data_IF_248746114886
#
_entry.id   IF_248746114886
#
_cell.length_a   1.000
_cell.length_b   1.000
_cell.length_c   1.000
_cell.angle_alpha   90.00
_cell.angle_beta   90.00
_cell.angle_gamma   90.00
#
_symmetry.space_group_name_H-M   'P 1'
#
loop_
_entity.id
_entity.type
_entity.pdbx_description
1 polymer ?
#
# COMPACT_ATOMS: atom_id res chain seq x y z
N UNK A 1 10.67 -7.59 -32.72
CA UNK A 1 11.60 -6.21 -31.76
C UNK A 1 11.68 -5.09 -32.24
N UNK A 2 10.76 -4.03 -32.01
CA UNK A 2 10.57 -2.62 -32.72
C UNK A 2 10.97 -1.91 -31.15
N UNK A 3 12.34 -1.49 -31.28
CA UNK A 3 12.91 -0.92 -30.19
C UNK A 3 12.80 0.45 -31.26
N UNK A 4 12.08 1.24 -30.51
CA UNK A 4 12.01 2.85 -30.64
C UNK A 4 13.16 3.01 -30.42
N UNK A 5 14.36 4.05 -31.15
CA UNK A 5 15.02 5.11 -30.69
C UNK A 5 15.43 5.66 -30.04
N UNK A 6 16.46 5.55 -29.17
CA UNK A 6 15.92 6.68 -27.82
C UNK A 6 16.67 8.46 -28.11
N UNK A 7 15.34 8.68 -27.84
CA UNK A 7 15.17 10.46 -28.05
C UNK A 7 16.17 11.04 -26.83
N UNK A 8 16.93 11.87 -27.27
CA UNK A 8 18.26 12.67 -26.40
C UNK A 8 17.66 14.18 -27.36
N UNK A 9 17.19 15.15 -26.13
CA UNK A 9 17.40 16.22 -26.88
C UNK A 9 15.86 17.04 -27.74
N UNK A 10 15.62 18.52 -27.45
CA UNK A 10 15.10 19.30 -28.53
C UNK A 10 12.96 18.81 -28.06
N UNK A 11 12.53 19.91 -27.79
CA UNK A 11 10.84 19.46 -28.16
C UNK A 11 10.73 19.11 -29.39
N UNK A 12 10.44 17.37 -28.76
CA UNK A 12 9.86 16.64 -30.05
C UNK A 12 8.42 16.20 -29.58
N UNK A 13 7.22 16.07 -30.44
CA UNK A 13 6.21 15.69 -30.44
C UNK A 13 6.57 14.78 -31.44
N UNK A 14 6.94 12.81 -30.88
CA UNK A 14 6.90 11.67 -31.85
C UNK A 14 5.78 11.25 -31.77
N UNK A 15 5.18 10.82 -32.40
CA UNK A 15 3.59 9.98 -32.70
C UNK A 15 4.12 8.97 -33.51
N UNK A 16 4.31 7.62 -32.84
CA UNK A 16 4.36 6.47 -33.52
C UNK A 16 2.79 5.76 -33.55
N UNK A 17 2.45 5.57 -34.91
CA UNK A 17 1.18 5.01 -35.23
C UNK A 17 1.23 3.27 -36.08
N UNK A 18 2.08 2.22 -35.53
CA UNK A 18 2.19 1.03 -36.27
C UNK A 18 1.00 0.54 -36.92
N UNK A 19 0.84 0.63 -38.11
CA UNK A 19 -0.39 0.55 -38.93
C UNK A 19 -0.54 -1.38 -39.01
N UNK A 20 -0.38 -2.28 -38.45
CA UNK A 20 -0.70 -3.76 -38.32
C UNK A 20 -0.89 -4.60 -37.19
N UNK A 21 -0.79 -3.37 -35.99
CA UNK A 21 -2.24 -3.89 -34.94
C UNK A 21 -2.80 -2.41 -34.10
N UNK A 22 -3.32 -1.94 -33.60
CA UNK A 22 -3.55 -0.33 -33.47
C UNK A 22 -3.00 0.24 -32.25
N UNK A 23 -1.66 0.05 -32.17
CA UNK A 23 -0.81 0.40 -30.73
C UNK A 23 -0.56 2.04 -30.91
N UNK A 24 -0.63 2.45 -30.03
CA UNK A 24 -0.18 3.93 -30.17
C UNK A 24 0.77 4.22 -29.22
N UNK A 25 1.86 4.91 -29.45
CA UNK A 25 3.19 5.31 -28.52
C UNK A 25 2.98 6.99 -28.93
N UNK A 26 2.83 7.41 -27.99
CA UNK A 26 2.73 9.19 -27.69
C UNK A 26 4.20 9.35 -27.29
N UNK A 27 5.17 10.40 -27.14
CA UNK A 27 6.34 10.93 -26.45
C UNK A 27 6.16 12.54 -27.00
N UNK A 28 6.00 13.39 -25.22
CA UNK A 28 6.23 14.24 -25.41
C UNK A 28 7.40 15.15 -24.31
N UNK A 29 8.25 15.23 -25.42
CA UNK A 29 9.27 16.09 -24.18
C UNK A 29 9.80 17.11 -24.13
N UNK A 30 9.92 18.14 -23.22
CA UNK A 30 10.15 19.90 -23.16
C UNK A 30 11.30 19.54 -22.27
N UNK A 31 12.50 20.36 -22.33
CA UNK A 31 13.86 20.64 -21.40
C UNK A 31 14.33 19.76 -21.80
N UNK A 32 15.96 19.49 -21.05
CA UNK A 32 17.50 19.23 -21.35
C UNK A 32 17.65 18.00 -20.82
N UNK A 33 18.11 16.78 -21.22
CA UNK A 33 18.82 15.84 -20.86
C UNK A 33 17.37 14.69 -20.66
N UNK A 34 16.17 15.03 -20.73
CA UNK A 34 14.98 14.13 -20.73
C UNK A 34 15.69 12.59 -21.66
N UNK A 35 15.56 11.72 -21.42
CA UNK A 35 15.72 9.99 -21.94
C UNK A 35 13.94 8.97 -21.49
N UNK A 36 13.68 8.83 -23.02
CA UNK A 36 12.71 7.29 -22.61
C UNK A 36 13.21 6.75 -24.32
N UNK A 37 13.08 6.02 -23.20
CA UNK A 37 13.05 4.25 -24.07
C UNK A 37 11.57 3.07 -24.20
N UNK A 38 11.16 3.53 -24.88
CA UNK A 38 9.85 2.81 -24.83
C UNK A 38 9.91 1.07 -25.66
N UNK A 39 9.49 0.15 -25.40
CA UNK A 39 9.50 -0.92 -26.11
C UNK A 39 8.41 -1.68 -26.12
N UNK A 40 7.87 -2.30 -27.53
CA UNK A 40 6.78 -3.29 -27.36
C UNK A 40 7.33 -3.93 -28.56
N UNK A 41 7.41 -5.38 -28.05
CA UNK A 41 7.54 -6.75 -28.43
C UNK A 41 6.86 -7.86 -28.37
N UNK A 42 6.76 -8.80 -29.46
CA UNK A 42 6.04 -10.15 -28.95
C UNK A 42 4.39 -9.40 -29.77
N UNK A 43 3.42 -10.23 -29.39
CA UNK A 43 2.06 -10.22 -29.46
C UNK A 43 1.16 -8.83 -29.24
N UNK A 44 1.86 -7.53 -28.86
CA UNK A 44 1.12 -7.12 -28.68
C UNK A 44 0.03 -6.06 -29.32
N UNK A 45 -1.06 -5.87 -29.07
CA UNK A 45 -2.71 -5.59 -29.90
C UNK A 45 -2.96 -4.48 -29.37
N UNK A 46 -3.42 -3.25 -30.08
CA UNK A 46 -4.49 -2.14 -29.53
C UNK A 46 -4.10 -1.50 -28.12
N UNK A 47 -2.79 -1.88 -28.03
CA UNK A 47 -2.27 -0.78 -26.55
C UNK A 47 -1.74 0.67 -26.46
N UNK A 48 -1.98 0.87 -25.68
CA UNK A 48 -0.87 2.26 -25.92
C UNK A 48 0.42 2.44 -25.19
N UNK A 49 1.37 3.00 -25.40
CA UNK A 49 2.48 4.63 -24.24
C UNK A 49 2.38 5.55 -24.43
N UNK A 50 1.88 5.81 -23.39
CA UNK A 50 1.99 7.80 -23.33
C UNK A 50 3.15 7.96 -22.63
N UNK A 51 3.24 9.29 -22.77
CA UNK A 51 5.11 9.51 -21.98
C UNK A 51 4.53 11.37 -22.57
N UNK A 52 5.05 11.83 -21.13
CA UNK A 52 5.07 13.06 -21.21
C UNK A 52 6.02 13.47 -20.22
N UNK A 53 6.75 14.20 -20.15
CA UNK A 53 8.52 14.71 -19.68
C UNK A 53 8.29 16.38 -19.90
N UNK A 54 8.39 17.35 -18.59
CA UNK A 54 8.71 18.72 -18.50
C UNK A 54 10.10 19.25 -17.62
N UNK A 55 10.56 19.46 -17.88
CA UNK A 55 12.24 19.59 -17.04
C UNK A 55 12.97 18.77 -17.18
N UNK A 56 14.38 18.72 -16.86
CA UNK A 56 15.70 18.49 -16.92
C UNK A 56 15.68 17.03 -16.72
N UNK A 57 16.15 16.11 -17.29
CA UNK A 57 17.10 14.50 -16.87
C UNK A 57 15.74 13.63 -16.48
N UNK A 58 14.87 14.06 -16.85
CA UNK A 58 13.78 13.01 -16.59
C UNK A 58 13.90 11.73 -17.30
N UNK A 59 13.69 10.35 -16.75
CA UNK A 59 14.07 8.98 -17.09
C UNK A 59 12.91 8.70 -17.23
N UNK A 60 11.99 7.88 -18.56
CA UNK A 60 11.20 7.09 -18.89
C UNK A 60 11.24 5.72 -19.23
N UNK A 61 11.03 4.74 -18.69
CA UNK A 61 11.08 3.67 -19.28
C UNK A 61 9.88 2.45 -19.48
N UNK A 62 8.72 2.81 -20.22
CA UNK A 62 7.80 1.45 -20.63
C UNK A 62 8.00 0.52 -21.78
N UNK A 63 7.75 -0.46 -20.93
CA UNK A 63 7.80 -1.76 -21.52
C UNK A 63 6.64 -2.57 -21.78
N UNK A 64 5.80 -2.72 -23.01
CA UNK A 64 4.89 -3.86 -23.17
C UNK A 64 5.33 -4.78 -23.60
N UNK A 65 5.38 -6.13 -23.04
CA UNK A 65 5.99 -7.28 -24.05
C UNK A 65 4.86 -8.66 -23.86
N UNK A 66 5.26 -9.35 -25.55
CA UNK A 66 4.39 -10.76 -24.99
C UNK A 66 3.22 -10.85 -25.63
N UNK A 67 1.92 -11.11 -24.83
CA UNK A 67 0.75 -11.23 -24.87
C UNK A 67 -0.36 -9.87 -25.00
N UNK A 68 0.53 -8.95 -24.83
CA UNK A 68 0.09 -7.83 -24.22
C UNK A 68 -1.30 -7.24 -25.13
N UNK A 69 -2.41 -7.06 -24.75
CA UNK A 69 -3.46 -6.43 -25.51
C UNK A 69 -4.26 -5.14 -24.80
N UNK A 70 -4.99 -4.31 -25.85
CA UNK A 70 -6.18 -3.25 -25.33
C UNK A 70 -4.87 -2.41 -23.69
N UNK A 71 -4.02 -3.03 -23.48
CA UNK A 71 -3.36 -2.03 -22.20
C UNK A 71 -3.02 -0.61 -22.19
N UNK A 72 -2.26 -0.31 -21.57
CA UNK A 72 -2.04 1.12 -21.52
C UNK A 72 -0.89 1.38 -19.88
N UNK A 73 0.23 2.47 -20.97
CA UNK A 73 1.06 2.63 -19.83
C UNK A 73 1.13 4.19 -20.07
N UNK A 74 1.38 5.03 -19.52
CA UNK A 74 1.23 6.66 -18.91
C UNK A 74 2.11 6.63 -18.19
N UNK A 75 2.98 7.24 -18.15
CA UNK A 75 4.24 8.50 -17.58
C UNK A 75 4.05 9.71 -17.47
N UNK A 76 3.58 10.43 -16.86
CA UNK A 76 3.91 12.42 -16.72
C UNK A 76 4.82 12.58 -15.77
N UNK A 77 5.93 13.58 -15.88
CA UNK A 77 7.02 13.93 -15.04
C UNK A 77 6.90 15.22 -15.53
N UNK A 78 6.46 15.85 -14.27
CA UNK A 78 7.20 17.70 -14.41
C UNK A 78 8.34 17.84 -13.51
N UNK A 79 8.92 18.42 -13.71
CA UNK A 79 10.34 18.54 -12.98
C UNK A 79 11.73 18.29 -13.31
N UNK A 80 12.48 18.00 -12.48
CA UNK A 80 14.07 17.27 -12.42
C UNK A 80 13.87 16.49 -11.99
N UNK A 81 14.87 15.06 -12.73
CA UNK A 81 15.78 13.99 -11.97
C UNK A 81 14.66 12.93 -12.02
N UNK A 82 13.66 12.93 -12.35
CA UNK A 82 12.48 12.28 -12.37
C UNK A 82 12.36 10.59 -12.54
N UNK A 83 12.35 9.52 -12.28
CA UNK A 83 12.44 7.90 -12.86
C UNK A 83 11.12 7.26 -12.51
N UNK A 84 10.85 7.22 -14.17
CA UNK A 84 9.31 6.05 -14.12
C UNK A 84 9.83 4.41 -14.97
N UNK A 85 9.55 3.78 -14.81
CA UNK A 85 9.49 2.25 -15.23
C UNK A 85 8.18 1.58 -15.15
N UNK A 86 7.58 1.01 -16.11
CA UNK A 86 6.36 0.17 -16.17
C UNK A 86 6.57 -0.50 -17.13
N UNK A 87 6.19 -2.21 -16.43
CA UNK A 87 6.41 -3.26 -17.23
C UNK A 87 5.13 -3.87 -17.66
N UNK A 88 4.32 -4.08 -18.84
CA UNK A 88 3.01 -4.97 -18.74
C UNK A 88 3.48 -5.72 -20.02
N UNK A 89 3.28 -7.41 -18.97
CA UNK A 89 3.95 -8.78 -19.52
C UNK A 89 2.86 -9.68 -19.62
N UNK A 90 2.41 -9.92 -20.73
CA UNK A 90 0.76 -10.40 -21.34
C UNK A 90 -0.33 -10.30 -20.38
N UNK A 91 -0.07 -8.72 -20.31
CA UNK A 91 -1.56 -7.66 -19.39
C UNK A 91 -2.57 -7.43 -20.85
N UNK A 92 -3.82 -7.91 -20.36
CA UNK A 92 -5.39 -7.59 -20.66
C UNK A 92 -6.06 -6.85 -20.34
N UNK A 93 -6.18 -5.07 -21.34
CA UNK A 93 -6.87 -4.41 -20.93
C UNK A 93 -6.74 -3.81 -19.15
N UNK A 94 -5.30 -3.87 -18.83
CA UNK A 94 -4.98 -3.71 -17.81
C UNK A 94 -4.18 -1.78 -18.11
N UNK A 95 -4.16 -1.35 -17.19
CA UNK A 95 -3.43 0.08 -16.82
C UNK A 95 -2.50 0.21 -15.72
N UNK A 96 -0.99 1.08 -16.23
CA UNK A 96 0.05 1.25 -15.37
C UNK A 96 0.00 2.52 -15.74
N UNK A 97 -0.47 3.99 -15.09
CA UNK A 97 -0.06 4.98 -14.51
C UNK A 97 1.03 5.44 -13.87
N UNK A 98 2.10 6.38 -14.19
CA UNK A 98 3.25 6.74 -12.74
C UNK A 98 3.06 8.68 -13.11
N UNK A 99 2.44 9.24 -12.09
CA UNK A 99 2.69 10.80 -12.18
C UNK A 99 3.60 11.06 -11.26
N UNK A 100 4.87 12.15 -11.67
CA UNK A 100 5.52 12.14 -10.46
C UNK A 100 5.73 14.07 -11.17
N UNK A 101 5.19 14.49 -9.77
CA UNK A 101 5.59 15.92 -10.24
C UNK A 101 7.05 16.51 -9.07
N UNK A 102 7.46 17.48 -9.66
CA UNK A 102 8.62 18.13 -9.16
C UNK A 102 9.89 17.20 -8.72
N UNK A 103 11.14 17.40 -8.26
CA UNK A 103 12.54 16.71 -8.47
C UNK A 103 12.56 15.64 -7.78
N UNK A 104 13.48 14.50 -8.83
CA UNK A 104 14.17 13.31 -7.79
C UNK A 104 13.13 12.38 -7.00
N UNK A 105 12.02 11.89 -8.16
CA UNK A 105 10.92 10.84 -7.54
C UNK A 105 10.81 9.42 -8.43
N UNK A 106 10.98 8.24 -7.94
CA UNK A 106 11.05 7.49 -8.57
C UNK A 106 9.98 6.29 -8.34
N UNK A 107 9.67 5.78 -9.48
CA UNK A 107 8.15 4.68 -9.38
C UNK A 107 8.97 3.80 -10.54
N UNK A 108 8.07 2.40 -10.07
CA UNK A 108 8.34 1.28 -10.70
C UNK A 108 6.71 0.52 -10.21
N UNK A 109 6.07 0.15 -11.75
CA UNK A 109 5.51 -0.60 -11.77
C UNK A 109 5.60 -1.49 -12.66
N UNK A 110 4.75 -3.09 -12.51
CA UNK A 110 5.22 -4.22 -12.80
C UNK A 110 3.42 -5.03 -12.83
N UNK A 111 3.23 -5.25 -14.15
CA UNK A 111 1.71 -6.23 -14.37
C UNK A 111 2.34 -7.10 -15.08
N UNK A 112 2.40 -8.46 -14.32
CA UNK A 112 2.60 -9.84 -15.42
C UNK A 112 1.42 -10.46 -14.79
N UNK A 113 0.85 -10.99 -16.31
CA UNK A 113 -0.21 -11.79 -16.26
C UNK A 113 -1.47 -11.33 -15.61
N UNK A 114 -1.85 -9.79 -15.88
CA UNK A 114 -2.79 -9.25 -15.74
C UNK A 114 -4.06 -9.07 -16.68
N UNK A 115 -5.11 -9.20 -16.14
CA UNK A 115 -6.71 -9.12 -17.01
C UNK A 115 -7.34 -7.69 -16.16
N UNK A 116 -8.05 -6.30 -16.92
CA UNK A 116 -8.54 -5.34 -16.04
C UNK A 116 -7.56 -4.92 -14.98
N UNK A 117 -6.77 -4.78 -14.84
CA UNK A 117 -5.92 -4.44 -13.42
C UNK A 117 -5.11 -3.09 -13.43
N UNK A 118 -5.28 -2.23 -12.55
CA UNK A 118 -4.96 -0.91 -12.38
C UNK A 118 -3.69 -0.68 -11.40
N UNK A 119 -2.59 0.10 -11.55
CA UNK A 119 -1.69 0.32 -10.93
C UNK A 119 -1.56 2.01 -11.85
N UNK A 120 -1.72 2.76 -10.27
CA UNK A 120 -1.46 4.30 -10.19
C UNK A 120 -0.40 4.73 -9.32
N UNK A 121 0.23 5.61 -9.49
CA UNK A 121 1.17 6.12 -8.49
C UNK A 121 1.25 8.03 -8.52
N UNK A 122 0.87 8.46 -7.91
CA UNK A 122 1.11 9.66 -7.75
C UNK A 122 2.31 10.23 -6.70
N UNK A 123 3.30 10.88 -7.20
CA UNK A 123 4.28 11.56 -6.31
C UNK A 123 4.74 12.91 -6.46
N UNK A 124 4.04 13.57 -5.63
CA UNK A 124 4.44 14.90 -5.29
C UNK A 124 5.34 15.49 -4.07
N UNK A 125 6.49 15.65 -4.61
CA UNK A 125 7.08 16.66 -3.56
C UNK A 125 9.08 15.96 -3.42
N UNK A 126 9.82 16.64 -2.88
CA UNK A 126 10.89 17.02 -3.84
C UNK A 126 12.24 15.77 -2.61
N UNK A 127 12.71 14.70 -3.66
CA UNK A 127 13.77 14.17 -2.82
C UNK A 127 12.68 12.52 -2.25
N UNK A 128 13.49 11.47 -3.08
CA UNK A 128 13.30 10.10 -1.79
C UNK A 128 12.27 9.73 -2.19
N UNK A 129 11.28 10.17 -2.57
CA UNK A 129 9.99 9.29 -3.25
C UNK A 129 10.23 8.15 -3.83
N UNK A 130 9.77 6.66 -3.00
CA UNK A 130 10.20 5.60 -3.78
C UNK A 130 8.73 4.69 -3.75
N UNK A 131 8.40 4.32 -4.90
CA UNK A 131 7.51 3.33 -5.18
C UNK A 131 7.49 2.12 -6.19
N UNK A 132 7.15 0.73 -5.64
CA UNK A 132 7.74 -0.46 -6.44
C UNK A 132 5.75 -1.34 -6.10
N UNK A 133 5.58 -1.35 -7.51
CA UNK A 133 4.14 -2.23 -7.85
C UNK A 133 4.65 -2.95 -8.05
N UNK A 134 3.91 -4.18 -7.84
CA UNK A 134 3.90 -5.53 -8.25
C UNK A 134 2.62 -6.33 -8.20
N UNK A 135 2.32 -6.39 -9.91
CA UNK A 135 0.82 -7.13 -9.71
C UNK A 135 1.08 -8.62 -10.66
N UNK A 136 0.97 -9.74 -10.18
CA UNK A 136 0.92 -10.67 -10.92
C UNK A 136 -0.21 -11.75 -10.88
N UNK A 137 -0.64 -12.33 -11.84
CA UNK A 137 -1.89 -13.17 -12.18
C UNK A 137 -3.01 -12.59 -11.52
N UNK A 138 -3.64 -11.32 -11.83
CA UNK A 138 -4.40 -10.90 -10.89
C UNK A 138 -5.32 -10.43 -12.18
N UNK A 139 -6.92 -10.75 -11.62
CA UNK A 139 -8.24 -9.94 -12.16
C UNK A 139 -8.51 -8.73 -11.82
N UNK A 140 -9.12 -7.56 -12.68
CA UNK A 140 -9.86 -6.46 -11.88
C UNK A 140 -9.16 -5.70 -10.47
N UNK A 141 -8.02 -5.89 -10.24
CA UNK A 141 -7.35 -5.58 -9.13
C UNK A 141 -6.78 -4.52 -9.27
N UNK A 142 -6.71 -3.46 -8.24
CA UNK A 142 -6.61 -1.71 -8.37
C UNK A 142 -5.40 -1.97 -7.54
N UNK A 143 -4.38 -1.16 -7.49
CA UNK A 143 -3.63 0.00 -6.77
C UNK A 143 -3.34 1.06 -6.67
N UNK A 144 -3.81 1.77 -5.66
CA UNK A 144 -3.20 3.24 -6.21
C UNK A 144 -2.32 3.72 -4.53
N UNK A 145 -1.10 4.35 -5.00
CA UNK A 145 -0.13 5.26 -4.16
C UNK A 145 -0.50 6.92 -4.30
N UNK A 146 -0.46 7.28 -3.52
CA UNK A 146 -0.39 8.59 -3.75
C UNK A 146 0.98 8.80 -2.33
N UNK A 147 1.56 9.57 -2.42
CA UNK A 147 2.71 10.03 -1.89
C UNK A 147 3.09 11.48 -2.40
N UNK A 148 3.29 12.31 -1.21
CA UNK A 148 3.34 13.96 -0.83
C UNK A 148 4.25 14.31 -0.24
N UNK A 149 5.11 15.23 -0.45
CA UNK A 149 6.39 16.00 0.04
C UNK A 149 7.68 14.51 0.07
N UNK A 150 8.45 14.49 1.35
CA UNK A 150 10.04 13.90 1.08
C UNK A 150 9.72 12.91 1.68
N UNK A 151 10.97 11.75 0.78
CA UNK A 151 11.33 10.24 2.03
C UNK A 151 10.41 9.53 1.86
N UNK A 152 9.07 9.49 1.05
CA UNK A 152 8.21 8.37 1.51
C UNK A 152 8.23 7.32 0.46
N UNK A 153 8.01 5.60 1.46
CA UNK A 153 8.88 4.67 0.49
C UNK A 153 7.31 3.98 0.75
N UNK A 154 6.83 3.09 -0.61
CA UNK A 154 5.58 2.47 -0.75
C UNK A 154 5.79 0.86 -1.75
N UNK A 155 5.56 0.10 -1.21
CA UNK A 155 5.39 -1.39 -1.96
C UNK A 155 4.56 -1.70 -1.77
N UNK A 156 3.92 -2.35 -2.69
CA UNK A 156 3.05 -2.98 -3.28
C UNK A 156 2.67 -4.41 -3.97
N UNK A 157 2.60 -5.26 -3.74
CA UNK A 157 1.76 -6.22 -4.11
C UNK A 157 0.43 -7.33 -4.18
N UNK A 158 0.34 -7.53 -5.35
CA UNK A 158 -0.30 -8.21 -5.43
C UNK A 158 -0.97 -9.46 -6.37
N UNK A 159 -1.09 -10.67 -6.33
CA UNK A 159 -1.05 -12.01 -6.45
C UNK A 159 -1.91 -12.77 -6.81
N UNK A 160 -2.39 -13.59 -7.87
CA UNK A 160 -3.40 -14.64 -8.28
C UNK A 160 -4.37 -13.92 -7.00
N UNK A 161 -5.29 -12.78 -7.68
CA UNK A 161 -6.13 -12.31 -6.90
C UNK A 161 -7.31 -11.93 -7.48
N UNK A 162 -8.77 -11.70 -7.91
CA UNK A 162 -9.87 -11.27 -8.29
C UNK A 162 -10.04 -9.66 -7.30
N UNK A 163 -10.59 -8.77 -8.18
CA UNK A 163 -10.85 -7.52 -7.25
C UNK A 163 -10.23 -7.13 -5.86
N UNK A 164 -8.99 -7.40 -6.08
CA UNK A 164 -8.15 -6.91 -4.97
C UNK A 164 -7.73 -5.09 -4.90
N UNK A 165 -7.97 -4.62 -4.11
CA UNK A 165 -7.82 -3.41 -3.69
C UNK A 165 -6.70 -2.67 -2.84
N UNK A 166 -6.13 -1.88 -2.90
CA UNK A 166 -4.81 -1.60 -2.06
C UNK A 166 -4.67 -0.03 -2.36
N UNK A 167 -4.99 0.71 -1.10
CA UNK A 167 -4.56 2.11 -1.06
C UNK A 167 -3.66 2.57 -0.04
N UNK A 168 -2.69 3.32 -0.53
CA UNK A 168 -1.44 4.33 0.04
C UNK A 168 -1.85 5.40 0.24
N UNK A 169 -1.73 6.61 1.28
CA UNK A 169 -1.42 7.93 1.19
C UNK A 169 -0.55 7.90 2.32
N UNK A 170 0.70 8.66 1.53
CA UNK A 170 1.80 8.84 2.71
C UNK A 170 2.31 10.82 2.35
N UNK A 171 2.15 11.17 3.79
CA UNK A 171 2.76 12.45 3.43
C UNK A 171 4.01 12.44 4.42
N UNK A 172 4.65 12.72 3.94
CA UNK A 172 6.68 12.63 4.97
C UNK A 172 6.31 14.12 5.37
N UNK A 173 7.69 14.27 6.38
CA UNK A 173 7.85 15.59 6.40
C UNK A 173 9.55 15.73 5.86
N UNK A 174 10.42 16.94 6.58
CA UNK A 174 11.81 16.76 6.12
C UNK A 174 12.54 16.09 6.38
N UNK A 175 12.62 14.89 7.82
CA UNK A 175 13.77 13.69 8.00
C UNK A 175 12.73 13.09 8.06
N UNK A 176 13.19 11.78 7.65
CA UNK A 176 12.72 10.44 8.17
C UNK A 176 11.74 9.54 6.95
N UNK A 177 11.60 8.50 7.30
CA UNK A 177 11.41 7.89 5.66
C UNK A 177 10.31 7.21 6.13
N UNK A 178 8.68 7.58 5.56
CA UNK A 178 7.86 6.40 5.91
C UNK A 178 7.69 5.09 5.05
N UNK A 179 7.55 4.29 5.37
CA UNK A 179 7.57 2.92 4.59
C UNK A 179 6.49 2.31 4.87
N UNK A 180 5.47 1.80 3.68
CA UNK A 180 4.76 0.86 3.81
C UNK A 180 5.02 -0.32 2.79
N UNK A 181 4.67 -1.49 3.61
CA UNK A 181 4.13 -2.76 2.55
C UNK A 181 3.10 -3.00 2.59
N UNK A 182 2.54 -3.40 1.31
CA UNK A 182 1.19 -4.52 1.47
C UNK A 182 1.37 -5.02 0.21
N UNK A 183 1.20 -6.60 1.12
CA UNK A 183 0.81 -7.84 0.05
C UNK A 183 -0.63 -8.45 0.25
N UNK A 184 -1.20 -8.54 -0.81
CA UNK A 184 -2.54 -9.27 -1.34
C UNK A 184 -2.27 -10.88 -2.02
N UNK A 185 -2.72 -11.92 -1.41
CA UNK A 185 -2.12 -12.87 -2.24
C UNK A 185 -3.10 -14.10 -2.23
N UNK A 186 -3.55 -14.59 -3.26
CA UNK A 186 -4.49 -15.67 -3.51
C UNK A 186 -5.23 -15.51 -2.60
N UNK A 187 -6.37 -14.42 -2.34
CA UNK A 187 -7.52 -13.94 -2.06
C UNK A 187 -8.37 -12.52 -3.18
N UNK A 188 -9.55 -12.68 -2.90
CA UNK A 188 -10.76 -12.05 -3.45
C UNK A 188 -11.23 -10.80 -3.01
N UNK A 189 -11.24 -10.09 -3.25
CA UNK A 189 -12.00 -8.78 -3.02
C UNK A 189 -11.73 -8.08 -1.58
N UNK A 190 -10.22 -8.65 -1.65
CA UNK A 190 -9.70 -7.94 -0.33
C UNK A 190 -9.15 -6.01 -0.55
N UNK A 191 -9.63 -5.88 0.56
CA UNK A 191 -8.77 -4.14 0.35
C UNK A 191 -8.21 -3.90 1.78
N UNK A 192 -7.31 -3.29 1.55
CA UNK A 192 -6.39 -2.45 2.44
C UNK A 192 -6.01 -1.23 1.98
N UNK A 193 -6.28 -0.50 2.75
CA UNK A 193 -6.11 1.05 3.18
C UNK A 193 -5.12 1.38 4.24
N UNK A 194 -4.36 2.57 3.68
CA UNK A 194 -2.93 2.82 4.69
C UNK A 194 -2.41 4.27 4.53
N UNK A 195 -2.71 5.17 5.78
CA UNK A 195 -2.44 6.62 5.51
C UNK A 195 -1.26 6.91 6.64
N UNK A 196 -0.20 7.23 6.16
CA UNK A 196 1.09 7.93 7.27
C UNK A 196 1.05 9.09 6.86
N UNK A 197 0.85 9.84 8.05
CA UNK A 197 1.20 11.54 8.11
C UNK A 197 2.10 11.79 9.13
N UNK A 198 3.26 12.39 8.66
CA UNK A 198 4.59 12.44 9.50
C UNK A 198 5.93 11.68 9.24
N UNK A 199 6.88 10.99 9.93
CA UNK A 199 8.21 10.72 9.98
C UNK A 199 8.38 9.51 10.64
N UNK A 200 8.90 8.48 9.86
CA UNK A 200 9.86 7.89 10.24
C UNK A 200 8.37 6.83 10.72
N UNK A 201 7.75 6.61 10.08
CA UNK A 201 6.28 5.65 9.86
C UNK A 201 6.60 3.86 9.42
N UNK A 202 6.26 3.16 9.79
CA UNK A 202 6.30 1.63 9.66
C UNK A 202 5.14 1.50 9.49
N UNK A 203 4.15 0.70 7.98
CA UNK A 203 2.78 0.10 8.36
C UNK A 203 3.56 -1.06 7.17
N UNK A 204 3.07 -2.43 7.65
CA UNK A 204 2.84 -3.61 6.95
C UNK A 204 1.19 -4.05 7.26
N UNK A 205 1.03 -4.31 5.59
CA UNK A 205 -0.56 -4.83 5.66
C UNK A 205 -0.35 -6.62 5.25
N UNK A 206 -0.46 -7.61 5.39
CA UNK A 206 -0.56 -8.66 4.68
C UNK A 206 -1.95 -9.77 4.76
N UNK A 207 -2.56 -9.74 3.59
CA UNK A 207 -3.44 -10.30 3.53
C UNK A 207 -3.60 -11.48 2.46
N UNK A 208 -2.89 -12.48 3.04
CA UNK A 208 -2.52 -13.96 2.12
C UNK A 208 -3.43 -14.70 2.44
N UNK A 209 -4.33 -15.20 1.48
CA UNK A 209 -5.18 -15.57 1.70
C UNK A 209 -6.68 -15.16 1.82
N UNK A 210 -7.84 -16.22 1.46
CA UNK A 210 -8.77 -15.83 2.13
C UNK A 210 -9.30 -14.23 1.31
N UNK A 211 -11.13 -13.96 0.96
CA UNK A 211 -11.54 -13.52 0.40
C UNK A 211 -12.33 -12.37 1.40
N UNK A 212 -12.54 -11.25 0.85
CA UNK A 212 -13.22 -9.89 1.49
C UNK A 212 -12.67 -9.16 3.21
N UNK A 213 -11.44 -9.48 3.17
CA UNK A 213 -11.26 -8.96 4.56
C UNK A 213 -10.40 -7.73 3.84
N UNK A 214 -10.52 -6.67 5.05
CA UNK A 214 -10.80 -5.39 4.85
C UNK A 214 -9.55 -4.91 6.24
N UNK A 215 -8.54 -3.94 5.96
CA UNK A 215 -7.38 -3.65 6.66
C UNK A 215 -7.68 -2.07 6.31
N UNK A 216 -7.52 -1.11 7.53
CA UNK A 216 -7.17 0.15 7.66
C UNK A 216 -6.30 0.41 8.55
N UNK A 217 -5.75 1.36 8.12
CA UNK A 217 -4.24 2.02 9.24
C UNK A 217 -3.98 3.24 9.19
N UNK A 218 -4.02 3.76 10.12
CA UNK A 218 -3.79 5.35 10.65
C UNK A 218 -2.77 5.75 10.76
N UNK A 219 -1.84 6.51 10.81
CA UNK A 219 -0.36 6.56 11.33
C UNK A 219 -0.40 8.57 11.42
N UNK A 220 -0.35 9.06 12.56
CA UNK A 220 -0.22 10.20 12.58
C UNK A 220 0.93 10.43 13.58
N UNK A 221 2.06 11.41 13.43
CA UNK A 221 3.15 11.94 13.78
C UNK A 221 4.49 11.31 13.84
N UNK A 222 5.54 10.59 14.58
CA UNK A 222 6.69 9.66 14.53
C UNK A 222 6.85 8.28 15.04
N UNK A 223 7.99 7.77 14.29
CA UNK A 223 8.04 6.25 14.80
C UNK A 223 7.08 5.42 14.91
N UNK A 224 5.95 5.38 14.09
CA UNK A 224 4.87 4.77 14.68
C UNK A 224 4.87 3.44 13.81
N UNK A 225 4.83 2.02 14.45
CA UNK A 225 4.63 0.94 13.75
C UNK A 225 3.58 0.11 13.40
N UNK A 226 2.72 -0.42 12.34
CA UNK A 226 1.51 -1.20 12.37
C UNK A 226 2.16 -2.40 11.73
N UNK A 227 1.37 -3.57 12.30
CA UNK A 227 1.40 -4.59 11.56
C UNK A 227 -0.05 -5.45 11.20
N UNK A 228 -0.37 -5.49 10.39
CA UNK A 228 -1.70 -6.37 10.36
C UNK A 228 -1.21 -7.67 9.34
N UNK A 229 -2.25 -8.80 10.22
CA UNK A 229 -2.15 -9.95 9.37
C UNK A 229 -3.27 -10.48 9.42
N UNK A 230 -4.01 -10.94 7.89
CA UNK A 230 -5.43 -11.33 7.63
C UNK A 230 -5.29 -13.04 7.18
N UNK A 231 -5.41 -14.10 7.57
CA UNK A 231 -5.87 -15.36 7.41
C UNK A 231 -6.69 -16.16 7.33
N UNK A 232 -7.78 -16.06 6.45
CA UNK A 232 -9.00 -16.64 6.34
C UNK A 232 -9.95 -15.36 5.71
N UNK A 233 -11.81 -15.48 6.02
CA UNK A 233 -12.29 -14.49 4.69
C UNK A 233 -13.18 -13.90 5.67
N UNK A 234 -13.50 -12.62 5.36
CA UNK A 234 -14.23 -11.57 5.91
C UNK A 234 -13.56 -10.63 7.33
N UNK A 235 -12.41 -10.59 7.44
CA UNK A 235 -11.55 -9.92 8.65
C UNK A 235 -11.33 -8.75 8.36
N UNK A 236 -11.36 -8.16 9.31
CA UNK A 236 -11.24 -6.72 9.32
C UNK A 236 -10.69 -6.25 10.57
N UNK A 237 -9.61 -5.30 10.53
CA UNK A 237 -8.64 -5.18 11.34
C UNK A 237 -8.62 -3.58 10.91
N UNK A 238 -8.67 -2.48 11.79
CA UNK A 238 -8.63 -0.86 11.56
C UNK A 238 -7.87 -0.32 13.18
N UNK A 239 -6.33 0.38 12.55
CA UNK A 239 -5.52 0.44 13.92
C UNK A 239 -5.27 2.29 13.55
N UNK A 240 -5.22 2.62 14.28
CA UNK A 240 -5.23 4.15 14.42
C UNK A 240 -4.37 4.64 15.76
N UNK A 241 -2.97 5.66 15.11
CA UNK A 241 -1.69 5.41 16.08
C UNK A 241 -2.05 7.13 15.79
N UNK A 242 -1.97 7.78 17.48
CA UNK A 242 -1.31 9.44 17.30
C UNK A 242 -0.37 9.74 18.12
N UNK A 243 0.77 10.33 17.66
CA UNK A 243 2.05 11.00 18.46
C UNK A 243 3.08 10.03 17.92
N UNK A 244 3.80 9.39 19.10
CA UNK A 244 5.19 8.96 19.01
C UNK A 244 5.72 7.58 19.66
N UNK A 245 6.47 7.00 18.72
CA UNK A 245 6.90 5.30 18.75
C UNK A 245 5.49 4.27 19.28
N UNK A 246 4.54 4.66 19.09
CA UNK A 246 3.55 3.49 18.90
C UNK A 246 3.58 2.46 17.61
N UNK A 247 3.48 1.29 18.77
CA UNK A 247 3.30 -0.07 18.46
C UNK A 247 1.97 -1.06 18.39
N UNK A 248 1.33 -1.72 17.12
CA UNK A 248 0.10 -1.69 17.14
C UNK A 248 0.11 -2.94 16.15
N UNK A 249 -0.20 -4.30 16.90
CA UNK A 249 0.15 -5.69 15.76
C UNK A 249 -1.49 -6.02 16.39
N UNK A 250 -1.73 -6.32 14.75
CA UNK A 250 -3.12 -7.18 14.56
C UNK A 250 -2.96 -8.74 14.01
N UNK A 251 -3.28 -9.61 14.43
CA UNK A 251 -3.00 -10.90 13.99
C UNK A 251 -4.27 -11.73 13.55
N UNK A 252 -5.46 -11.85 12.86
CA UNK A 252 -6.50 -12.50 12.47
C UNK A 252 -6.75 -13.92 12.19
N UNK A 253 -6.34 -15.05 12.36
CA UNK A 253 -6.50 -16.10 11.80
C UNK A 253 -8.28 -16.43 11.82
N UNK A 254 -9.14 -17.04 10.38
CA UNK A 254 -10.36 -17.55 11.03
C UNK A 254 -11.64 -16.35 9.71
N UNK A 255 -12.64 -16.65 10.34
CA UNK A 255 -13.59 -15.53 9.69
C UNK A 255 -14.75 -14.81 10.61
N UNK A 256 -14.92 -13.62 9.73
CA UNK A 256 -15.65 -12.85 10.28
C UNK A 256 -15.08 -12.21 11.37
N UNK A 257 -13.53 -12.27 11.81
CA UNK A 257 -13.29 -11.63 12.77
C UNK A 257 -13.04 -10.01 13.04
N UNK A 258 -13.37 -8.90 13.71
CA UNK A 258 -13.11 -7.50 14.48
C UNK A 258 -12.41 -7.39 14.88
N UNK A 259 -10.77 -6.39 14.61
CA UNK A 259 -9.90 -6.08 15.66
C UNK A 259 -10.04 -4.38 15.62
N UNK A 260 -10.07 -3.81 16.87
CA UNK A 260 -10.60 -2.16 16.32
C UNK A 260 -9.24 -1.39 17.65
N UNK A 261 -8.25 -1.07 17.15
CA UNK A 261 -7.07 -0.20 18.41
C UNK A 261 -6.67 0.88 17.88
N UNK A 262 -7.36 1.77 19.17
CA UNK A 262 -7.17 3.38 19.02
C UNK A 262 -5.75 3.39 19.72
N UNK A 263 -5.02 4.07 19.78
CA UNK A 263 -3.29 4.51 20.62
C UNK A 263 -3.78 5.91 20.08
N UNK A 264 -3.64 6.99 21.24
CA UNK A 264 -3.19 8.06 21.21
C UNK A 264 -2.09 8.39 22.60
N UNK A 265 -1.00 8.44 22.75
CA UNK A 265 -0.18 8.89 23.44
C UNK A 265 1.52 8.59 22.98
N UNK A 266 2.16 8.38 23.38
CA UNK A 266 3.81 7.94 23.68
C UNK A 266 4.12 6.58 24.21
N UNK A 267 4.59 5.70 23.13
CA UNK A 267 5.24 3.94 23.38
C UNK A 267 4.09 3.33 23.75
N UNK A 268 3.40 3.52 23.18
CA UNK A 268 1.71 2.45 23.62
C UNK A 268 2.14 1.49 23.03
N UNK A 269 1.64 0.08 22.91
CA UNK A 269 1.96 -0.98 22.58
C UNK A 269 0.20 -1.99 22.61
N UNK A 270 -0.26 -2.24 21.59
CA UNK A 270 -1.09 -2.50 21.71
C UNK A 270 -1.20 -4.79 20.39
N UNK A 271 -1.26 -5.12 21.29
CA UNK A 271 -0.95 -6.50 20.51
C UNK A 271 -2.33 -7.20 20.25
N UNK A 272 -2.81 -7.83 19.66
CA UNK A 272 -4.14 -8.66 19.27
C UNK A 272 -3.73 -9.87 18.28
N UNK A 273 -4.12 -10.84 18.80
CA UNK A 273 -4.14 -12.43 18.53
C UNK A 273 -5.52 -12.56 18.13
N UNK A 274 -5.98 -13.04 17.36
CA UNK A 274 -7.76 -13.46 17.39
C UNK A 274 -7.71 -14.92 16.29
N UNK A 275 -7.64 -15.99 17.24
CA UNK A 275 -8.12 -17.55 16.39
C UNK A 275 -9.38 -17.83 16.87
N UNK A 276 -10.26 -18.21 15.34
CA UNK A 276 -11.50 -18.56 15.36
C UNK A 276 -12.31 -17.57 14.69
N UNK A 277 -13.87 -17.91 14.43
CA UNK A 277 -14.64 -17.34 13.93
C UNK A 277 -15.32 -16.21 14.49
N UNK A 278 -15.87 -14.90 13.89
CA UNK A 278 -16.66 -14.01 15.02
C UNK A 278 -16.26 -13.32 15.92
N UNK A 279 -14.66 -13.51 15.97
CA UNK A 279 -14.34 -12.88 17.39
C UNK A 279 -14.06 -11.70 16.89
N UNK A 280 -14.64 -10.33 18.05
CA UNK A 280 -14.70 -9.18 18.29
C UNK A 280 -13.26 -8.42 19.49
N UNK A 281 -12.42 -7.80 19.23
CA UNK A 281 -11.39 -6.93 20.42
C UNK A 281 -11.83 -5.62 19.53
N UNK A 282 -11.91 -4.34 21.00
CA UNK A 282 -11.82 -3.39 20.59
C UNK A 282 -11.22 -2.75 21.67
N UNK A 283 -10.09 -2.12 21.47
CA UNK A 283 -9.24 -1.31 22.24
C UNK A 283 -9.08 -0.07 22.00
N UNK A 284 -9.31 0.50 23.01
CA UNK A 284 -8.71 2.18 23.45
C UNK A 284 -7.82 2.33 24.73
N UNK A 285 -6.57 3.15 24.05
CA UNK A 285 -5.65 3.12 24.82
C UNK A 285 -5.64 5.10 24.51
N UNK A 286 -6.51 5.67 25.69
CA UNK A 286 -6.78 7.03 25.59
C UNK A 286 -5.40 7.81 26.39
N UNK A 287 -4.98 8.49 26.21
CA UNK A 287 -3.61 9.89 26.46
C UNK A 287 -2.60 9.27 27.20
N UNK A 288 -2.22 7.98 27.32
CA UNK A 288 -1.15 7.72 28.00
C UNK A 288 -0.28 7.11 27.59
N UNK A 289 1.12 7.25 28.35
CA UNK A 289 2.47 6.72 27.78
C UNK A 289 2.30 5.26 28.31
N UNK A 290 3.63 4.85 27.74
CA UNK A 290 3.80 3.54 27.84
C UNK A 290 3.23 2.43 28.53
N UNK A 291 1.84 2.11 27.82
CA UNK A 291 0.61 1.45 28.15
C UNK A 291 1.08 0.11 27.30
N UNK A 292 0.84 -1.01 27.54
CA UNK A 292 1.14 -2.30 26.91
C UNK A 292 -0.33 -3.38 27.02
N UNK A 293 -0.76 -3.50 25.92
CA UNK A 293 -1.96 -4.23 25.96
C UNK A 293 -1.86 -5.77 24.90
N UNK A 294 -1.97 -6.88 25.86
CA UNK A 294 -1.50 -8.01 24.73
C UNK A 294 -3.26 -9.10 25.17
N UNK A 295 -3.90 -9.40 24.05
CA UNK A 295 -4.97 -10.48 23.94
C UNK A 295 -4.96 -11.00 23.31
N UNK A 296 -5.03 -12.38 23.64
CA UNK A 296 -5.26 -13.97 22.74
C UNK A 296 -6.70 -13.85 22.75
N UNK A 297 -7.46 -14.17 22.11
CA UNK A 297 -9.12 -14.57 21.82
C UNK A 297 -8.72 -16.30 20.78
N UNK A 298 -9.10 -17.33 21.64
CA UNK A 298 -9.39 -18.65 20.87
C UNK A 298 -10.32 -18.93 20.53
N UNK A 299 -11.26 -19.40 19.61
CA UNK A 299 -12.80 -19.71 19.82
C UNK A 299 -13.59 -19.13 19.37
N UNK A 300 -14.84 -18.92 19.29
CA UNK A 300 -15.90 -18.20 18.17
C UNK A 300 -16.75 -17.65 19.04
N UNK A 301 -17.05 -16.27 18.63
CA UNK A 301 -17.62 -15.57 18.89
C UNK A 301 -17.47 -14.60 20.63
N UNK A 302 -16.38 -14.69 20.90
CA UNK A 302 -15.55 -13.98 21.86
C UNK A 302 -15.59 -12.58 21.91
N UNK A 303 -16.25 -12.00 22.62
CA UNK A 303 -16.24 -10.60 22.49
C UNK A 303 -15.25 -9.65 23.89
N UNK A 304 -14.13 -9.01 23.60
CA UNK A 304 -13.06 -8.21 24.37
C UNK A 304 -13.55 -6.78 24.31
N UNK A 305 -13.58 -6.13 25.11
CA UNK A 305 -13.48 -4.73 25.14
C UNK A 305 -12.30 -4.13 26.12
N UNK A 306 -11.54 -3.20 26.10
CA UNK A 306 -10.69 -2.52 26.65
C UNK A 306 -10.44 -1.17 26.49
N UNK A 307 -10.76 -0.43 27.61
CA UNK A 307 -10.05 1.08 28.01
C UNK A 307 -9.11 1.37 28.90
N UNK A 308 -7.74 1.69 28.43
CA UNK A 308 -6.76 2.27 29.66
C UNK A 308 -6.30 4.05 29.07
N UNK A 309 -6.69 4.05 30.43
CA UNK A 309 -6.14 6.05 30.32
C UNK A 309 -5.34 6.07 31.30
N UNK A 310 -4.36 6.92 31.97
CA UNK A 310 -2.93 6.90 32.34
C UNK A 310 -2.01 5.97 31.79
N UNK A 311 -0.91 6.33 33.10
CA UNK A 311 0.49 5.41 32.24
C UNK A 311 1.10 4.59 32.84
N UNK A 312 1.21 3.78 32.21
CA UNK A 312 2.28 2.34 32.10
C UNK A 312 1.40 1.73 33.02
N UNK A 313 0.40 1.54 32.12
CA UNK A 313 -1.12 0.12 32.39
C UNK A 313 -0.33 -1.41 31.63
N UNK A 314 -0.65 -2.10 32.45
CA UNK A 314 -0.91 -3.29 31.49
C UNK A 314 -1.86 -4.23 31.41
N UNK A 315 -2.26 -4.44 30.70
CA UNK A 315 -3.36 -5.55 30.70
C UNK A 315 -2.87 -6.91 29.40
N UNK A 316 -2.70 -8.51 30.43
CA UNK A 316 -3.25 -9.32 29.71
C UNK A 316 -4.47 -10.01 29.45
N UNK A 317 -4.80 -10.55 28.45
CA UNK A 317 -6.15 -11.61 28.26
C UNK A 317 -5.84 -12.17 27.64
N UNK A 318 -6.34 -13.64 28.29
CA UNK A 318 -6.38 -15.06 27.03
C UNK A 318 -7.91 -15.02 27.61
N UNK A 319 -8.55 -15.10 26.15
CA UNK A 319 -10.12 -15.53 26.03
C UNK A 319 -10.17 -16.79 25.65
N UNK A 320 -10.18 -18.34 25.93
CA UNK A 320 -10.47 -19.03 25.44
C UNK A 320 -11.72 -19.69 25.63
N UNK A 321 -12.22 -20.80 24.44
CA UNK A 321 -13.75 -21.14 24.36
C UNK A 321 -14.46 -20.20 23.36
N UNK A 322 -16.28 -20.34 23.80
CA UNK A 322 -17.19 -19.78 22.83
C UNK A 322 -17.62 -18.59 23.73
N UNK A 323 -18.45 -17.01 23.09
CA UNK A 323 -19.08 -16.82 23.61
C UNK A 323 -18.59 -16.01 25.12
N UNK A 324 -17.20 -15.99 24.94
CA UNK A 324 -16.83 -14.74 26.02
C UNK A 324 -17.09 -13.62 25.86
N UNK A 325 -17.35 -13.24 26.98
CA UNK A 325 -17.42 -11.38 26.89
C UNK A 325 -16.52 -11.12 28.44
N UNK A 326 -15.71 -10.22 27.89
CA UNK A 326 -14.91 -9.34 28.99
C UNK A 326 -15.18 -7.80 28.22
N UNK A 327 -14.76 -6.87 29.82
CA UNK A 327 -14.87 -5.30 29.51
C UNK A 327 -13.98 -5.19 30.42
N UNK A 328 -12.86 -4.48 30.48
CA UNK A 328 -11.89 -3.73 30.79
C UNK A 328 -11.90 -2.43 31.17
N UNK A 329 -12.01 -1.93 31.92
CA UNK A 329 -11.55 -0.33 32.21
C UNK A 329 -10.15 -0.15 33.17
N UNK A 330 -9.14 -0.19 32.72
CA UNK A 330 -8.23 0.71 33.64
C UNK A 330 -8.07 2.22 33.71
N UNK A 331 -8.38 2.69 34.53
CA UNK A 331 -7.99 4.11 34.83
C UNK A 331 -7.13 4.52 36.28
N UNK A 332 -5.98 5.41 35.68
CA UNK A 332 -5.21 5.73 36.73
C UNK A 332 -3.51 5.31 36.16
N UNK A 333 -2.27 5.48 36.72
CA UNK A 333 -1.15 5.02 36.78
C UNK A 333 -0.95 3.53 36.97
N UNK A 334 -0.28 2.51 35.95
CA UNK A 334 0.78 1.68 36.98
C UNK A 334 -0.38 0.44 37.19
N UNK A 335 -1.72 0.06 36.57
CA UNK A 335 -2.57 -0.80 36.62
C UNK A 335 -1.47 -2.02 36.02
N UNK A 336 -1.87 -3.26 36.97
CA UNK A 336 -2.01 -4.68 36.09
C UNK A 336 -3.15 -5.28 36.15
N UNK A 337 -3.81 -5.85 35.07
CA UNK A 337 -4.38 -6.65 35.09
C UNK A 337 -4.14 -8.09 34.06
N UNK A 338 -3.97 -9.16 34.26
CA UNK A 338 -3.95 -10.01 33.76
C UNK A 338 -4.87 -11.58 34.42
N UNK A 339 -5.46 -11.84 33.08
CA UNK A 339 -6.82 -12.79 33.10
C UNK A 339 -5.77 -13.91 32.11
N UNK A 340 -6.11 -15.30 32.50
CA UNK A 340 -5.09 -16.28 32.21
C UNK A 340 -6.40 -17.45 30.84
#
# INVERSE_FOLDING_TARGET
MKKYTTITAGAFLAIYASSISANTLIILQNGMGNTVAPVQDGTVTSSAILINQFGNLNSSTPEQINNTNSSTIGHFQLGDMNTAVSLQNNASSSTAFITQADDNNSASTTQASTTDSEAFVTQNGWSGQVVFINQGSTTSSSIFINQTKNFNSATMGQFNGTGNTAVVYQEGHLIGNNFIEIQQGNGNSNSADATQIGNTQRGLVIQNGGSGNKSYSYQFGKQNYIDVTHTGDNNTSEIEQFWESNLAVHIQSGNNNLALAEQSGQNNVVDVFQSGDMNTSDITQAGGNSNEYILTQSGNSNTFLAIQDGNSNYIMVTQAGNSNLQMISQIGDGNVYVFP
#
